data_IF_513034097273
#
_entry.id   IF_513034097273
#
_cell.length_a   1.000
_cell.length_b   1.000
_cell.length_c   1.000
_cell.angle_alpha   90.00
_cell.angle_beta   90.00
_cell.angle_gamma   90.00
#
_symmetry.space_group_name_H-M   'P 1'
#
loop_
_entity.id
_entity.type
_entity.pdbx_description
1 polymer ?
#
# COMPACT_ATOMS: atom_id res chain seq x y z
N UNK A 1 5.18 12.08 2.62
CA UNK A 1 6.71 11.37 2.27
C UNK A 1 5.89 9.74 1.55
N UNK A 2 5.94 9.89 0.80
CA UNK A 2 5.60 8.04 -0.11
C UNK A 2 6.15 7.35 0.51
N UNK A 3 8.11 7.05 0.01
CA UNK A 3 8.81 6.40 0.28
C UNK A 3 8.85 6.13 2.16
N UNK A 4 8.56 6.87 3.13
CA UNK A 4 8.24 6.48 4.50
C UNK A 4 7.18 5.60 4.49
N UNK A 5 6.58 5.60 3.96
CA UNK A 5 5.09 4.87 4.39
C UNK A 5 4.73 3.25 3.85
N UNK A 6 6.01 3.74 2.45
CA UNK A 6 5.79 2.15 1.91
C UNK A 6 6.99 1.61 2.74
N UNK A 7 8.05 1.86 2.98
CA UNK A 7 9.15 1.49 3.89
C UNK A 7 7.85 0.69 5.27
N UNK A 8 7.34 1.39 5.95
CA UNK A 8 6.65 1.34 6.53
C UNK A 8 5.63 -0.48 6.42
N UNK A 9 4.98 0.00 5.00
CA UNK A 9 4.00 -1.07 4.59
C UNK A 9 4.98 -2.54 4.51
N UNK A 10 6.08 -2.44 3.76
CA UNK A 10 7.20 -3.57 3.63
C UNK A 10 7.70 -4.40 4.82
N UNK A 11 8.11 -3.34 5.55
CA UNK A 11 8.48 -3.71 7.17
C UNK A 11 6.96 -4.63 7.85
N UNK A 12 6.03 -4.02 7.16
CA UNK A 12 4.09 -4.90 8.14
C UNK A 12 4.37 -5.74 7.44
N UNK A 13 4.90 -6.24 6.34
CA UNK A 13 5.19 -7.11 5.03
C UNK A 13 3.46 -7.33 4.32
N UNK A 14 3.20 -6.28 4.00
CA UNK A 14 1.69 -5.85 3.03
C UNK A 14 2.13 -5.65 1.66
N UNK A 15 2.97 -4.96 1.41
CA UNK A 15 3.98 -4.75 0.03
C UNK A 15 5.57 -5.37 0.04
N UNK A 16 5.47 -5.68 -1.25
CA UNK A 16 6.98 -5.82 -1.41
C UNK A 16 7.61 -4.57 -2.47
N UNK A 17 8.75 -4.49 -2.63
CA UNK A 17 9.20 -3.08 -2.93
C UNK A 17 10.84 -3.53 -3.67
N UNK A 18 10.74 -3.65 -5.09
CA UNK A 18 11.68 -4.00 -6.13
C UNK A 18 12.45 -2.59 -6.57
N UNK A 19 13.84 -2.56 -6.31
CA UNK A 19 14.50 -1.58 -6.97
C UNK A 19 15.48 -1.48 -8.21
N UNK A 20 15.39 -0.92 -9.19
CA UNK A 20 15.72 -1.78 -10.84
C UNK A 20 16.15 -0.28 -11.39
N UNK A 21 16.92 -0.85 -12.41
CA UNK A 21 17.43 0.60 -13.35
C UNK A 21 17.21 0.08 -14.88
N UNK A 22 15.82 1.07 -15.53
CA UNK A 22 16.00 0.82 -16.91
C UNK A 22 16.06 2.35 -17.78
N UNK A 23 16.43 1.91 -18.77
CA UNK A 23 17.48 3.00 -19.41
C UNK A 23 18.02 4.06 -18.77
N UNK A 24 18.72 3.72 -17.69
CA UNK A 24 19.73 4.41 -17.13
C UNK A 24 18.84 5.41 -15.75
N UNK A 25 17.70 4.90 -15.93
CA UNK A 25 16.73 5.69 -15.00
C UNK A 25 16.48 4.68 -13.52
N UNK A 26 16.23 5.09 -12.61
CA UNK A 26 15.73 4.23 -11.39
C UNK A 26 14.18 4.41 -11.20
N UNK A 27 14.04 2.85 -11.19
CA UNK A 27 12.75 2.37 -11.46
C UNK A 27 12.56 1.44 -9.95
N UNK A 28 11.48 1.96 -9.44
CA UNK A 28 11.23 1.04 -8.29
C UNK A 28 9.50 0.62 -8.22
N UNK A 29 9.10 -0.99 -8.57
CA UNK A 29 7.92 -1.64 -8.62
C UNK A 29 7.44 -1.68 -7.26
N UNK A 30 6.43 -1.46 -6.60
CA UNK A 30 5.96 -2.00 -5.74
C UNK A 30 4.28 -2.78 -5.95
N UNK A 31 4.26 -4.18 -5.07
CA UNK A 31 3.18 -4.83 -4.88
C UNK A 31 2.18 -5.17 -3.73
N UNK A 32 1.48 -4.87 -3.79
CA UNK A 32 0.63 -5.75 -2.67
C UNK A 32 0.99 -7.20 -2.65
N UNK A 33 1.55 -8.04 -1.08
CA UNK A 33 1.28 -8.76 -0.89
C UNK A 33 0.12 -9.66 -0.52
N UNK A 34 -0.20 -10.86 -0.45
CA UNK A 34 -1.67 -11.77 0.09
C UNK A 34 -1.76 -10.98 1.23
N UNK A 35 -1.08 -10.79 2.14
CA UNK A 35 -1.31 -10.60 3.63
C UNK A 35 -1.78 -8.89 3.31
N UNK A 36 -1.04 -7.97 2.36
CA UNK A 36 -1.80 -6.99 2.13
C UNK A 36 -2.83 -6.29 1.29
N UNK A 37 -3.02 -7.57 0.37
CA UNK A 37 -4.16 -7.43 -0.42
C UNK A 37 -5.63 -8.10 0.81
N UNK A 38 -5.23 -8.76 1.76
CA UNK A 38 -6.35 -8.52 2.26
C UNK A 38 -6.67 -7.62 3.55
N UNK A 39 -5.48 -7.22 4.43
CA UNK A 39 -5.00 -5.34 5.20
C UNK A 39 -6.04 -4.81 4.25
N UNK A 40 -5.96 -4.79 2.95
CA UNK A 40 -6.31 -3.90 2.15
C UNK A 40 -7.83 -3.58 1.81
N UNK A 41 -8.17 -4.70 1.82
CA UNK A 41 -9.79 -5.07 1.84
C UNK A 41 -10.48 -4.50 3.09
N UNK A 42 -9.81 -5.23 4.31
CA UNK A 42 -10.36 -4.63 5.41
C UNK A 42 -10.37 -3.46 5.60
N UNK A 43 -9.32 -2.76 5.43
CA UNK A 43 -9.80 -1.16 5.30
C UNK A 43 -10.39 -0.58 4.60
N UNK A 44 -10.85 -0.81 3.34
CA UNK A 44 -11.68 -0.62 2.16
C UNK A 44 -13.29 -0.76 2.87
N UNK A 45 -13.56 -1.42 3.62
CA UNK A 45 -14.73 -1.95 4.03
C UNK A 45 -14.86 -0.98 5.52
N UNK A 46 -13.94 -0.85 6.68
CA UNK A 46 -14.20 0.21 7.05
C UNK A 46 -14.08 1.59 7.18
N UNK A 47 -13.56 1.84 5.87
CA UNK A 47 -14.09 3.29 5.42
C UNK A 47 -14.95 3.48 4.93
N UNK A 48 -15.84 2.28 3.96
CA UNK A 48 -17.16 2.42 3.46
C UNK A 48 -18.02 2.90 4.94
N UNK A 49 -17.85 1.94 5.71
CA UNK A 49 -18.35 2.23 7.13
C UNK A 49 -18.29 3.57 7.32
N UNK A 50 -17.38 3.73 7.83
CA UNK A 50 -16.75 5.49 7.92
C UNK A 50 -17.64 6.46 7.28
N UNK A 51 -17.74 6.30 5.52
CA UNK A 51 -17.98 7.26 4.78
C UNK A 51 -19.65 7.28 4.74
N UNK A 52 -20.28 6.48 5.17
CA UNK A 52 -21.61 6.17 5.01
C UNK A 52 -22.43 6.25 5.95
N UNK A 53 -21.09 6.68 7.36
CA UNK A 53 -22.21 7.20 8.62
C UNK A 53 -21.72 8.76 9.05
N UNK A 54 -21.08 9.29 7.65
CA UNK A 54 -20.74 10.82 7.74
C UNK A 54 -22.34 11.21 7.95
N UNK A 55 -22.68 13.07 9.13
CA UNK A 55 -23.89 13.43 8.80
C UNK A 55 -24.02 14.69 7.54
N UNK A 56 -24.84 14.51 6.57
CA UNK A 56 -25.32 15.74 6.03
C UNK A 56 -24.30 16.79 6.43
#
# INVERSE_FOLDING_TARGET
NLSTHLTKLEDAGYVTIKKSFQDKKPHTMIQLTDAGREAFREYKDDMQQVLGNLPD
#
